data_IF_850678924616
#
_entry.id   IF_850678924616
#
_cell.length_a   1.000
_cell.length_b   1.000
_cell.length_c   1.000
_cell.angle_alpha   90.00
_cell.angle_beta   90.00
_cell.angle_gamma   90.00
#
_symmetry.space_group_name_H-M   'P 1'
#
loop_
_entity.id
_entity.type
_entity.pdbx_description
1 polymer ?
#
# COMPACT_ATOMS: atom_id res chain seq x y z
N UNK A 1 -8.80 3.30 1.52
CA UNK A 1 -7.30 3.96 0.78
C UNK A 1 -7.04 3.53 -0.39
N UNK A 2 -6.56 2.39 -0.79
CA UNK A 2 -6.31 1.76 -1.54
C UNK A 2 -7.17 1.78 -2.88
N UNK A 3 -8.52 2.01 -2.44
CA UNK A 3 -9.72 2.51 -4.08
C UNK A 3 -9.38 3.52 -4.11
N UNK A 4 -8.73 4.50 -3.46
CA UNK A 4 -8.61 5.79 -3.34
C UNK A 4 -7.46 6.34 -4.96
N UNK A 5 -6.35 5.17 -4.30
CA UNK A 5 -5.19 5.08 -5.15
C UNK A 5 -5.43 4.66 -6.34
N UNK A 6 -6.16 3.56 -6.86
CA UNK A 6 -6.64 3.00 -7.83
C UNK A 6 -7.74 3.89 -8.97
N UNK A 7 -8.02 5.13 -8.43
CA UNK A 7 -8.71 5.48 -9.09
C UNK A 7 -7.98 7.02 -9.49
N UNK A 8 -6.88 6.74 -9.22
CA UNK A 8 -5.77 7.90 -9.51
C UNK A 8 -6.08 9.55 -8.39
N UNK A 9 -6.48 9.45 -7.45
CA UNK A 9 -6.92 10.12 -6.56
C UNK A 9 -5.66 10.37 -5.16
N UNK A 10 -5.62 11.30 -5.13
CA UNK A 10 -3.89 11.65 -3.81
C UNK A 10 -5.01 11.57 -2.66
N UNK A 11 -3.45 10.55 -1.73
CA UNK A 11 -4.02 9.94 -0.57
C UNK A 11 -3.62 11.40 0.59
N UNK A 12 -4.72 11.59 1.34
CA UNK A 12 -3.69 12.27 2.20
C UNK A 12 -2.75 11.85 3.75
N UNK A 13 -1.23 12.24 3.89
CA UNK A 13 -0.65 11.63 4.80
C UNK A 13 -1.57 10.87 5.93
N UNK A 14 -2.55 11.29 6.72
CA UNK A 14 -3.24 11.36 7.89
C UNK A 14 -3.62 9.90 7.68
N UNK A 15 -4.12 9.38 6.27
CA UNK A 15 -4.91 8.18 6.19
C UNK A 15 -4.28 7.24 6.10
N UNK A 16 -2.90 7.19 5.36
CA UNK A 16 -1.66 6.02 5.54
C UNK A 16 -1.04 5.80 7.21
N UNK A 17 -0.91 6.94 7.52
CA UNK A 17 -0.29 7.08 8.97
C UNK A 17 -0.75 6.10 9.86
N UNK A 18 -2.24 6.35 10.11
CA UNK A 18 -3.51 6.07 10.82
C UNK A 18 -3.50 4.40 10.07
N UNK A 19 -3.40 4.15 9.06
CA UNK A 19 -3.28 2.27 9.02
C UNK A 19 -2.21 1.98 9.05
N UNK A 20 -0.96 2.44 9.02
CA UNK A 20 0.22 2.04 9.26
C UNK A 20 0.77 1.71 10.85
N UNK A 21 0.65 3.13 11.45
CA UNK A 21 0.26 2.79 12.86
C UNK A 21 -0.84 1.89 13.76
N UNK A 22 -2.13 1.53 13.19
CA UNK A 22 -2.94 0.06 13.63
C UNK A 22 -2.19 -0.61 12.98
N UNK A 23 -1.55 -1.11 11.94
CA UNK A 23 -0.96 -2.43 12.09
C UNK A 23 0.27 -2.60 13.24
N UNK A 24 0.60 -1.98 13.44
CA UNK A 24 1.99 -1.58 14.19
C UNK A 24 1.13 -2.16 15.42
N UNK A 25 0.43 -1.25 16.19
CA UNK A 25 -0.20 -1.36 17.03
C UNK A 25 -0.93 -2.47 17.53
N UNK A 26 -1.30 -3.36 16.33
CA UNK A 26 -1.98 -4.34 16.19
C UNK A 26 -0.90 -5.57 16.78
N UNK A 27 0.57 -5.60 16.13
CA UNK A 27 1.56 -6.58 15.85
C UNK A 27 1.95 -6.43 17.53
N UNK A 28 1.95 -5.36 18.02
CA UNK A 28 2.26 -4.59 19.80
C UNK A 28 0.68 -5.49 20.73
N UNK A 29 0.02 -6.00 20.40
CA UNK A 29 -1.36 -7.26 20.69
C UNK A 29 -1.17 -8.23 20.50
N UNK A 30 0.12 -9.03 19.44
CA UNK A 30 0.08 -9.94 19.39
C UNK A 30 -0.42 -10.30 17.95
N UNK A 31 -0.34 -9.47 17.02
CA UNK A 31 -1.29 -10.02 15.74
C UNK A 31 0.35 -10.93 14.76
N UNK A 32 -0.03 -11.21 13.96
CA UNK A 32 1.24 -11.42 12.79
C UNK A 32 1.20 -10.49 11.90
N UNK A 33 2.95 -9.84 11.84
CA UNK A 33 3.19 -9.16 11.13
C UNK A 33 2.67 -9.29 9.24
N UNK A 34 3.24 -10.84 9.62
CA UNK A 34 2.74 -11.58 8.17
C UNK A 34 1.41 -12.04 7.97
N UNK A 35 0.86 -11.86 8.65
CA UNK A 35 -1.43 -12.22 8.33
C UNK A 35 -1.91 -10.73 7.99
N UNK A 36 -1.09 -9.71 8.52
CA UNK A 36 -1.65 -8.82 8.34
C UNK A 36 -0.83 -7.68 6.98
N UNK A 37 -0.07 -8.32 6.21
CA UNK A 37 1.23 -8.62 5.12
C UNK A 37 -0.54 -9.06 3.90
N UNK A 38 -0.64 -10.15 4.42
CA UNK A 38 -1.51 -10.80 3.75
C UNK A 38 -3.04 -10.28 3.48
N UNK A 39 -3.80 -9.40 4.55
CA UNK A 39 -4.67 -9.26 4.74
C UNK A 39 -4.55 -7.44 3.65
N UNK A 40 -3.52 -6.62 3.92
CA UNK A 40 -3.18 -5.70 2.92
C UNK A 40 -3.28 -6.20 1.71
N UNK A 41 -2.65 -7.16 1.33
CA UNK A 41 -2.48 -7.31 -0.46
C UNK A 41 -3.42 -7.96 -0.58
N UNK A 42 -4.69 -8.95 0.31
CA UNK A 42 -6.20 -8.77 -0.20
C UNK A 42 -6.69 -7.40 -0.72
N UNK A 43 -6.53 -6.45 0.70
CA UNK A 43 -7.38 -4.92 0.38
C UNK A 43 -6.76 -4.81 -0.99
N UNK A 44 -5.37 -4.45 -1.03
CA UNK A 44 -4.61 -4.57 -2.12
C UNK A 44 -5.24 -4.55 -3.96
N UNK A 45 -5.26 -6.13 -3.76
CA UNK A 45 -5.77 -7.03 -5.19
C UNK A 45 -7.01 -6.59 -5.02
N UNK A 46 -8.39 -6.64 -4.35
CA UNK A 46 -9.31 -5.81 -4.26
C UNK A 46 -9.48 -4.48 -5.45
N UNK A 47 -8.60 -3.70 -4.82
CA UNK A 47 -8.87 -2.12 -5.44
C UNK A 47 -7.89 -2.43 -6.91
N UNK A 48 -6.85 -3.53 -6.83
CA UNK A 48 -6.14 -2.76 -8.34
C UNK A 48 -6.44 -4.23 -9.48
N UNK A 49 -7.14 -5.15 -8.81
CA UNK A 49 -6.97 -6.55 -9.65
C UNK A 49 -5.69 -7.33 -9.68
N UNK A 50 -4.79 -6.84 -9.16
CA UNK A 50 -2.87 -7.44 -8.82
C UNK A 50 -2.69 -7.49 -7.30
N UNK A 51 -1.93 -8.21 -7.00
CA UNK A 51 -1.50 -8.68 -5.61
C UNK A 51 -0.26 -7.21 -5.69
N UNK A 52 0.46 -6.94 -4.01
CA UNK A 52 1.33 -6.07 -4.30
C UNK A 52 2.78 -7.33 -5.11
N UNK A 53 2.64 -8.27 -4.83
CA UNK A 53 4.02 -9.31 -5.07
C UNK A 53 3.97 -8.89 -6.93
N UNK A 54 3.18 -8.81 -7.52
CA UNK A 54 3.05 -8.58 -8.56
C UNK A 54 3.55 -7.08 -9.38
N UNK A 55 3.62 -6.09 -8.61
CA UNK A 55 3.42 -4.58 -8.91
C UNK A 55 4.59 -4.52 -8.19
N UNK A 56 5.50 -4.65 -7.13
CA UNK A 56 6.27 -4.28 -6.04
C UNK A 56 7.53 -5.64 -6.07
N UNK A 57 7.46 -6.58 -7.40
CA UNK A 57 8.47 -7.86 -6.94
C UNK A 57 7.95 -8.69 -5.24
N UNK A 58 8.56 -9.70 -6.06
CA UNK A 58 8.01 -11.02 -4.58
C UNK A 58 8.28 -10.84 -3.08
N UNK A 59 10.05 -10.17 -3.04
CA UNK A 59 10.13 -9.54 -2.12
C UNK A 59 10.57 -7.90 -1.65
N UNK A 60 9.14 -7.65 -2.22
CA UNK A 60 8.53 -6.48 -2.00
C UNK A 60 9.47 -5.68 -0.58
N UNK A 61 8.74 -6.62 0.85
CA UNK A 61 8.55 -6.18 1.71
C UNK A 61 10.21 -6.25 2.68
N UNK A 62 11.16 -6.55 1.81
CA UNK A 62 12.71 -5.59 1.27
C UNK A 62 12.87 -4.39 1.19
N UNK A 63 12.25 -3.78 0.68
CA UNK A 63 11.82 -2.67 0.07
C UNK A 63 11.46 -1.26 0.85
N UNK A 64 10.18 -1.89 1.58
CA UNK A 64 9.26 -1.20 2.43
C UNK A 64 9.16 -2.23 3.91
N UNK A 65 9.61 -1.90 5.02
CA UNK A 65 9.46 -2.93 5.76
C UNK A 65 8.30 -2.43 6.88
N UNK A 66 7.83 -3.26 7.35
CA UNK A 66 6.60 -3.26 7.89
C UNK A 66 6.87 -2.19 9.29
N UNK A 67 6.16 -1.22 9.33
CA UNK A 67 4.34 -1.28 8.86
C UNK A 67 4.57 -0.67 7.73
N UNK A 68 5.48 -0.27 6.69
CA UNK A 68 5.23 1.08 5.70
C UNK A 68 4.45 0.18 4.59
N UNK A 69 3.33 1.21 3.77
CA UNK A 69 2.73 0.62 2.87
C UNK A 69 3.67 1.19 1.60
N UNK A 70 3.73 0.16 0.76
CA UNK A 70 4.71 -0.17 -0.36
C UNK A 70 3.88 0.79 -1.77
N UNK A 71 2.36 0.60 -1.41
CA UNK A 71 1.80 1.44 -2.63
C UNK A 71 2.11 3.15 -2.56
N UNK A 72 3.04 3.40 -2.11
CA UNK A 72 2.95 5.03 -1.46
C UNK A 72 4.05 5.30 -2.58
N UNK A 73 5.22 4.01 -2.79
CA UNK A 73 6.39 4.18 -3.71
C UNK A 73 5.78 4.32 -4.87
N UNK A 74 4.68 4.36 -5.69
CA UNK A 74 4.59 4.40 -7.13
C UNK A 74 4.01 5.79 -7.11
N UNK A 75 4.82 6.23 -7.93
CA UNK A 75 4.38 7.73 -8.46
C UNK A 75 2.61 7.91 -9.33
N UNK A 76 2.19 8.77 -8.76
CA UNK A 76 1.02 9.08 -9.55
C UNK A 76 0.69 8.83 -11.25
N UNK A 77 0.03 8.56 -11.89
CA UNK A 77 -0.10 8.62 -13.10
C UNK A 77 -0.21 9.91 -13.63
N UNK A 78 0.76 10.73 -14.10
CA UNK A 78 1.16 12.15 -14.65
C UNK A 78 0.90 11.62 -16.37
N UNK A 79 -0.29 12.79 -16.41
CA UNK A 79 -0.83 12.83 -17.78
C UNK A 79 0.40 14.13 -18.28
N UNK A 80 1.03 13.72 -19.49
CA UNK A 80 1.28 15.14 -20.10
C UNK A 80 0.97 16.42 -20.37
N UNK A 81 0.96 17.71 -20.22
CA UNK A 81 0.34 18.57 -20.38
C UNK A 81 0.39 19.47 -21.57
N UNK A 82 1.65 18.59 -22.42
CA UNK A 82 1.82 19.43 -23.25
C UNK A 82 2.55 18.09 -24.14
N UNK A 83 1.70 17.98 -25.50
CA UNK A 83 2.85 17.28 -26.20
C UNK A 83 4.13 17.44 -27.14
N UNK A 84 4.81 16.32 -27.15
CA UNK A 84 6.22 16.23 -27.63
C UNK A 84 6.32 17.72 -28.86
#
# INVERSE_FOLDING_TARGET
>A
MFAALARGEDLPPGQRLRAEGLAEAAVLLGASSAALDEQMDKCYQAAFGRSLAEDFGADWRSLGPFPENPAMARRAPVYPSTAD
#
